data_IF_140368346037
#
_entry.id   IF_140368346037
#
_cell.length_a   1.000
_cell.length_b   1.000
_cell.length_c   1.000
_cell.angle_alpha   90.00
_cell.angle_beta   90.00
_cell.angle_gamma   90.00
#
_symmetry.space_group_name_H-M   'P 1'
#
loop_
_entity.id
_entity.type
_entity.pdbx_description
1 polymer ?
#
# COMPACT_ATOMS: atom_id res chain seq x y z
N UNK A 1 5.77 -7.31 23.12
CA UNK A 1 4.36 -7.81 22.82
C UNK A 1 3.87 -8.71 21.88
N UNK A 2 3.62 -10.04 22.15
CA UNK A 2 3.12 -10.82 21.17
C UNK A 2 1.59 -10.55 20.47
N UNK A 3 1.07 -10.14 19.31
CA UNK A 3 -0.02 -10.51 18.71
C UNK A 3 -0.57 -11.81 19.02
N UNK A 4 -1.94 -12.40 19.07
CA UNK A 4 -2.43 -13.34 18.77
C UNK A 4 -2.77 -13.60 17.68
N UNK A 5 -3.14 -14.69 16.65
CA UNK A 5 -3.56 -14.93 16.07
C UNK A 5 -4.66 -14.15 15.78
N UNK A 6 -5.90 -13.93 16.23
CA UNK A 6 -7.27 -13.34 16.61
C UNK A 6 -6.56 -11.99 16.45
N UNK A 7 -6.09 -11.47 17.14
CA UNK A 7 -5.38 -10.00 17.03
C UNK A 7 -5.33 -9.57 15.94
N UNK A 8 -4.66 -10.23 14.78
CA UNK A 8 -3.58 -9.77 13.96
C UNK A 8 -4.83 -9.68 12.84
N UNK A 9 -5.89 -11.03 12.56
CA UNK A 9 -6.40 -11.08 11.78
C UNK A 9 -7.83 -9.56 12.16
N UNK A 10 -7.63 -9.60 13.23
CA UNK A 10 -8.62 -8.56 13.45
C UNK A 10 -7.92 -7.40 12.76
N UNK A 11 -6.95 -6.95 12.95
CA UNK A 11 -5.86 -5.91 12.48
C UNK A 11 -6.09 -5.55 11.20
N UNK A 12 -5.74 -6.64 10.31
CA UNK A 12 -5.80 -6.79 9.09
C UNK A 12 -7.32 -6.67 8.20
N UNK A 13 -7.70 -7.24 8.83
CA UNK A 13 -9.41 -7.29 8.48
C UNK A 13 -9.72 -5.78 8.32
N UNK A 14 -9.81 -4.99 8.91
CA UNK A 14 -9.94 -3.85 9.93
C UNK A 14 -9.11 -2.53 9.12
N UNK A 15 -8.09 -2.54 8.81
CA UNK A 15 -7.00 -1.69 7.84
C UNK A 15 -7.92 -2.27 6.40
N UNK A 16 -7.51 -3.57 5.86
CA UNK A 16 -8.10 -3.75 4.88
C UNK A 16 -9.60 -3.22 4.26
N UNK A 17 -10.67 -3.73 4.97
CA UNK A 17 -11.79 -2.94 5.02
C UNK A 17 -11.51 -0.91 4.48
N UNK A 18 -10.73 -0.54 5.35
CA UNK A 18 -10.46 1.22 5.76
C UNK A 18 -9.22 1.25 4.46
N UNK A 19 -9.13 0.91 3.80
CA UNK A 19 -7.88 1.01 2.69
C UNK A 19 -8.60 2.24 1.94
N UNK A 20 -8.36 3.04 1.27
CA UNK A 20 -8.71 4.44 0.28
C UNK A 20 -7.71 4.13 -1.35
N UNK A 21 -7.93 3.21 -2.15
CA UNK A 21 -7.66 3.49 -3.44
C UNK A 21 -7.77 4.85 -3.78
N UNK A 22 -6.72 5.91 -4.24
CA UNK A 22 -6.96 6.74 -4.80
C UNK A 22 -7.06 6.67 -6.32
N UNK A 23 -7.66 6.46 -6.48
CA UNK A 23 -8.34 6.52 -8.18
C UNK A 23 -7.60 6.89 -9.64
N UNK A 24 -8.16 7.92 -8.51
CA UNK A 24 -8.56 9.51 -9.78
C UNK A 24 -6.95 10.04 -10.23
N UNK A 25 -6.05 9.89 -9.14
CA UNK A 25 -4.68 9.91 -9.29
C UNK A 25 -4.03 8.67 -10.32
N UNK A 26 -4.59 7.54 -9.86
CA UNK A 26 -3.78 6.38 -10.24
C UNK A 26 -4.53 6.94 -12.22
N UNK A 27 -4.96 6.91 -12.44
CA UNK A 27 -5.71 6.79 -13.62
C UNK A 27 -5.47 8.07 -14.77
N UNK A 28 -5.04 9.47 -14.10
CA UNK A 28 -4.24 9.92 -14.81
C UNK A 28 -2.49 9.95 -14.92
N UNK A 29 -1.97 8.43 -14.41
CA UNK A 29 -0.99 8.12 -14.60
C UNK A 29 -0.83 6.93 -15.69
N UNK A 30 -2.07 6.75 -16.19
CA UNK A 30 -2.49 5.14 -16.75
C UNK A 30 -2.50 3.84 -16.14
N UNK A 31 -2.70 4.03 -14.97
CA UNK A 31 -3.22 2.85 -14.11
C UNK A 31 -3.82 2.50 -12.76
N UNK A 32 -4.19 1.42 -12.72
CA UNK A 32 -4.83 0.86 -11.75
C UNK A 32 -4.17 0.33 -10.77
N UNK A 33 -4.97 0.34 -9.47
CA UNK A 33 -4.57 -0.65 -8.21
C UNK A 33 -6.00 -1.33 -8.25
N UNK A 34 -5.03 -2.51 -8.91
CA UNK A 34 -6.06 -3.59 -9.03
C UNK A 34 -6.35 -4.43 -7.90
N UNK A 35 -5.62 -4.70 -6.98
CA UNK A 35 -5.50 -5.41 -5.72
C UNK A 35 -5.05 -5.27 -4.64
N UNK A 36 -5.42 -4.99 -3.25
CA UNK A 36 -4.12 -4.38 -2.02
C UNK A 36 -4.86 -5.42 -1.16
N UNK A 37 -3.44 -6.27 -0.34
CA UNK A 37 -3.35 -7.56 0.25
C UNK A 37 -2.49 -6.89 1.87
N UNK A 38 -2.73 -7.59 2.54
CA UNK A 38 -2.48 -7.47 4.22
C UNK A 38 -1.85 -8.59 4.82
N UNK A 39 -0.32 -8.33 5.28
CA UNK A 39 -0.41 -9.50 6.19
C UNK A 39 0.08 -8.85 7.59
N UNK A 40 0.03 -8.94 9.25
CA UNK A 40 0.69 -8.33 10.28
C UNK A 40 1.11 -9.90 11.15
N UNK A 41 2.30 -8.95 11.22
CA UNK A 41 3.38 -10.00 12.24
C UNK A 41 3.04 -10.30 13.52
N UNK A 42 3.87 -11.35 14.20
CA UNK A 42 3.08 -11.55 15.62
C UNK A 42 3.78 -10.23 16.73
N UNK A 43 4.96 -9.28 15.80
CA UNK A 43 6.03 -8.38 16.49
C UNK A 43 4.98 -7.16 16.12
N UNK A 44 4.10 -7.12 15.91
CA UNK A 44 3.40 -5.70 15.32
C UNK A 44 3.51 -5.59 13.91
N UNK A 45 4.63 -5.95 13.21
CA UNK A 45 5.01 -5.38 11.85
C UNK A 45 3.59 -5.37 10.86
N UNK A 46 3.47 -4.80 10.18
CA UNK A 46 2.63 -4.81 8.81
C UNK A 46 3.55 -5.04 7.77
N UNK A 47 2.96 -5.52 6.79
CA UNK A 47 2.70 -5.93 5.52
C UNK A 47 1.85 -5.43 4.32
N UNK A 48 2.38 -5.01 3.27
CA UNK A 48 1.04 -4.24 2.65
C UNK A 48 1.61 -5.01 1.07
N UNK A 49 0.35 -5.16 -0.18
CA UNK A 49 0.93 -5.52 -1.44
C UNK A 49 -0.10 -5.01 -1.80
N UNK A 50 0.73 -4.80 -3.46
CA UNK A 50 -0.75 -4.28 -4.01
C UNK A 50 -0.18 -4.84 -5.12
N UNK A 51 -1.05 -5.10 -6.09
CA UNK A 51 -1.25 -5.44 -7.74
C UNK A 51 -1.51 -4.50 -8.82
N UNK A 52 -0.45 -3.77 -9.42
CA UNK A 52 -0.59 -2.30 -10.13
C UNK A 52 -0.99 -3.17 -11.50
N UNK A 53 -1.83 -2.57 -12.11
CA UNK A 53 -1.79 -2.64 -13.51
C UNK A 53 -1.83 -1.82 -14.96
N UNK A 54 -1.37 -1.72 -15.64
CA UNK A 54 -1.70 -0.76 -16.86
C UNK A 54 -3.14 -0.52 -17.19
N UNK A 55 -3.78 1.07 -17.60
CA UNK A 55 -5.21 0.65 -17.76
C UNK A 55 -4.99 0.40 -19.50
N UNK A 56 -4.19 1.29 -20.23
CA UNK A 56 -4.25 1.17 -21.81
C UNK A 56 -2.78 0.25 -21.82
N UNK A 57 -2.40 -0.41 -22.94
CA UNK A 57 -1.48 -0.95 -23.59
C UNK A 57 -0.22 0.46 -23.74
N UNK A 58 0.57 0.12 -23.44
CA UNK A 58 1.99 0.44 -24.12
C UNK A 58 2.64 1.12 -22.52
N UNK A 59 3.59 1.93 -23.25
CA UNK A 59 4.85 2.05 -22.18
C UNK A 59 4.33 3.09 -20.88
N UNK A 60 5.02 3.30 -19.94
CA UNK A 60 4.69 4.18 -18.88
C UNK A 60 5.01 5.57 -19.42
N UNK A 61 4.79 7.13 -19.18
CA UNK A 61 5.56 8.16 -19.34
C UNK A 61 6.65 8.34 -18.72
N UNK A 62 6.16 7.83 -17.48
CA UNK A 62 7.12 8.68 -16.58
C UNK A 62 7.77 7.24 -15.46
N UNK A 63 8.79 7.46 -14.72
CA UNK A 63 8.80 6.50 -13.92
C UNK A 63 7.57 7.10 -12.66
N UNK A 64 7.27 5.57 -11.60
CA UNK A 64 6.48 5.80 -11.10
C UNK A 64 6.99 5.46 -9.53
N UNK A 65 6.23 6.23 -8.48
CA UNK A 65 6.36 5.57 -7.13
C UNK A 65 4.81 5.45 -6.72
N UNK A 66 4.28 4.48 -6.22
CA UNK A 66 3.52 3.77 -5.36
C UNK A 66 3.65 4.28 -4.21
N UNK A 67 2.97 4.79 -3.65
CA UNK A 67 2.71 5.86 -2.33
C UNK A 67 2.07 4.76 -1.17
N UNK A 68 2.16 4.72 -0.21
CA UNK A 68 1.40 3.36 0.81
C UNK A 68 1.24 4.24 2.07
N UNK A 69 -0.01 4.85 2.80
CA UNK A 69 0.33 5.19 3.65
C UNK A 69 -0.85 4.77 4.86
N UNK A 70 -0.35 4.39 6.03
CA UNK A 70 -1.48 3.96 7.58
C UNK A 70 -1.91 5.13 8.30
N UNK A 71 -2.56 5.03 8.45
CA UNK A 71 -3.52 6.11 9.44
C UNK A 71 -3.86 5.68 10.82
N UNK A 72 -3.83 6.48 11.94
CA UNK A 72 -4.36 5.99 13.11
C UNK A 72 -6.49 6.24 13.05
N UNK A 73 -6.92 5.90 14.06
CA UNK A 73 -8.02 6.76 13.89
C UNK A 73 -8.79 8.11 13.97
N UNK A 74 -7.57 9.01 14.37
CA UNK A 74 -8.03 10.47 13.94
C UNK A 74 -7.35 10.71 12.89
N UNK A 75 -7.20 9.92 11.81
CA UNK A 75 -6.30 10.20 10.35
C UNK A 75 -4.76 11.30 10.49
N UNK A 76 -4.47 10.51 11.91
CA UNK A 76 -3.27 11.14 12.03
C UNK A 76 -1.82 10.07 11.13
N UNK A 77 -0.98 10.05 10.63
CA UNK A 77 0.12 9.30 9.64
C UNK A 77 0.56 8.77 10.69
N UNK A 78 0.89 7.07 10.77
CA UNK A 78 1.21 6.10 11.79
C UNK A 78 2.21 5.77 10.92
N UNK A 79 2.31 5.40 9.82
CA UNK A 79 3.24 5.33 8.84
C UNK A 79 3.27 5.25 7.27
N UNK A 80 4.84 5.33 6.77
CA UNK A 80 4.45 5.67 5.25
C UNK A 80 5.61 4.79 4.61
N UNK A 81 5.53 3.85 3.42
CA UNK A 81 6.04 3.70 2.45
C UNK A 81 6.26 3.72 0.89
N UNK A 82 7.15 3.71 0.60
CA UNK A 82 6.87 3.61 -1.00
C UNK A 82 7.58 2.60 -2.11
N UNK A 83 7.03 2.31 -3.08
CA UNK A 83 8.00 1.37 -3.75
C UNK A 83 7.72 1.98 -5.33
N UNK A 84 8.80 1.52 -6.13
CA UNK A 84 9.11 2.28 -7.56
C UNK A 84 8.88 1.06 -8.92
N UNK A 85 8.14 1.89 -9.48
CA UNK A 85 7.93 1.35 -11.19
C UNK A 85 9.29 2.16 -12.25
N UNK A 86 9.83 1.37 -12.74
CA UNK A 86 10.57 1.93 -13.53
C UNK A 86 10.00 1.59 -14.80
N UNK A 87 9.98 2.80 -15.89
CA UNK A 87 8.80 2.79 -16.64
C UNK A 87 9.29 1.97 -18.02
N UNK A 88 10.79 1.19 -18.12
CA UNK A 88 11.35 0.80 -19.09
C UNK A 88 10.88 -0.37 -19.09
N UNK A 89 10.67 -0.89 -17.46
CA UNK A 89 10.57 -2.58 -17.43
C UNK A 89 9.09 -3.28 -16.60
N UNK A 90 8.20 -1.96 -16.94
CA UNK A 90 7.17 -2.06 -16.65
C UNK A 90 6.13 -2.55 -18.00
N UNK A 91 6.10 -3.81 -17.76
CA UNK A 91 5.34 -4.74 -18.70
C UNK A 91 3.93 -4.73 -18.81
N UNK A 92 3.29 -3.58 -18.24
CA UNK A 92 1.96 -3.53 -17.72
C UNK A 92 1.10 -4.69 -16.45
N UNK A 93 1.94 -5.19 -16.07
CA UNK A 93 1.16 -5.61 -14.68
C UNK A 93 2.77 -5.50 -13.69
N UNK A 94 2.56 -5.36 -12.32
CA UNK A 94 3.25 -5.44 -11.60
C UNK A 94 3.19 -5.90 -10.10
N UNK A 95 3.68 -6.45 -8.99
CA UNK A 95 3.07 -6.35 -7.76
C UNK A 95 4.36 -5.49 -6.73
N UNK A 96 4.26 -5.11 -5.65
CA UNK A 96 4.58 -3.77 -5.34
C UNK A 96 4.31 -4.81 -3.42
N UNK A 97 5.56 -4.76 -2.40
CA UNK A 97 5.33 -5.02 -1.41
C UNK A 97 5.90 -3.79 -0.51
N UNK A 98 5.31 -3.54 0.57
CA UNK A 98 5.46 -2.63 1.77
C UNK A 98 5.69 -2.89 3.10
N UNK A 99 6.66 -2.45 3.45
CA UNK A 99 7.27 -3.33 4.52
C UNK A 99 7.21 -2.43 5.91
N UNK A 100 5.99 -1.95 6.72
CA UNK A 100 6.08 -1.04 8.15
C UNK A 100 6.46 -1.42 9.12
N UNK A 101 7.57 -1.69 9.25
CA UNK A 101 8.53 -2.16 10.46
C UNK A 101 8.63 -1.07 11.88
N UNK A 102 8.59 0.71 11.12
CA UNK A 102 9.09 1.66 11.71
C UNK A 102 8.01 1.17 13.16
N UNK A 103 8.62 0.65 14.32
CA UNK A 103 8.39 0.88 15.91
C UNK A 103 7.46 -0.12 16.24
N UNK A 104 7.17 -0.48 17.15
CA UNK A 104 6.72 -1.76 17.97
C UNK A 104 5.61 -1.63 17.92
N UNK A 105 4.53 -0.21 17.79
CA UNK A 105 2.97 -0.59 17.40
C UNK A 105 2.61 -0.46 16.27
N UNK A 106 2.62 -0.38 15.27
CA UNK A 106 2.38 0.19 13.77
C UNK A 106 1.11 -0.44 13.81
N UNK A 107 0.63 -1.75 14.05
CA UNK A 107 -0.31 -2.62 13.85
C UNK A 107 -1.39 -2.44 14.60
N UNK A 108 -0.66 -1.79 16.02
CA UNK A 108 -1.71 -1.62 17.24
C UNK A 108 -2.31 -0.22 17.11
N UNK A 109 -1.67 0.74 16.01
CA UNK A 109 -2.07 2.04 16.12
C UNK A 109 -2.92 1.90 14.50
N UNK A 110 -2.31 1.47 13.40
CA UNK A 110 -3.16 1.76 12.08
C UNK A 110 -4.54 1.21 12.00
N UNK A 111 -5.51 2.45 11.57
CA UNK A 111 -6.60 2.03 11.19
C UNK A 111 -7.24 1.76 9.98
N UNK A 112 -6.43 2.81 9.50
CA UNK A 112 -6.66 2.81 7.93
C UNK A 112 -6.30 2.75 6.86
N UNK A 113 -5.69 3.44 5.30
CA UNK A 113 -4.65 3.17 4.88
C UNK A 113 -5.34 4.05 3.19
N UNK A 114 -4.07 4.46 2.91
CA UNK A 114 -4.10 4.85 1.52
C UNK A 114 -3.15 4.40 0.39
N UNK A 115 -3.27 4.07 -0.63
CA UNK A 115 -2.52 3.64 -1.60
C UNK A 115 -2.66 4.63 -3.05
N UNK A 116 -2.06 5.46 -3.64
CA UNK A 116 -1.56 5.95 -4.72
C UNK A 116 -0.36 5.84 -5.30
N UNK A 117 -0.19 6.31 -6.92
CA UNK A 117 0.85 6.71 -7.45
C UNK A 117 0.91 8.33 -7.30
N UNK A 118 2.44 8.21 -7.84
CA UNK A 118 2.69 9.66 -8.25
C UNK A 118 3.90 9.76 -9.08
N UNK A 119 3.89 10.32 -10.21
CA UNK A 119 5.02 10.30 -11.15
C UNK A 119 6.72 10.69 -10.79
N UNK A 120 7.60 10.41 -10.65
CA UNK A 120 8.83 10.88 -10.94
C UNK A 120 9.11 12.13 -12.00
N UNK A 121 9.33 13.13 -11.21
CA UNK A 121 9.72 14.44 -11.95
C UNK A 121 10.62 14.50 -13.05
#
# INVERSE_FOLDING_TARGET
MELTAEERDQIRTQIAQNTEVLDAINQALNLKIASVGYSVSKNGWVEAMCDVIAIKTGPLRHDIYIKFNLYDKNNNLVAAEEDYIDKKDFGGYTTLTFNFFSGNDVAQRARSARVFAVADH
#
